data_IF_457230173151
#
_entry.id   IF_457230173151
#
_cell.length_a   1.000
_cell.length_b   1.000
_cell.length_c   1.000
_cell.angle_alpha   90.00
_cell.angle_beta   90.00
_cell.angle_gamma   90.00
#
_symmetry.space_group_name_H-M   'P 1'
#
loop_
_entity.id
_entity.type
_entity.pdbx_description
1 polymer ?
#
# COMPACT_ATOMS: atom_id res chain seq x y z
N UNK A 1 0.89 -19.02 -60.50
CA UNK A 1 1.70 -18.48 -59.30
C UNK A 1 0.95 -17.60 -58.83
N UNK A 2 0.00 -17.95 -57.55
CA UNK A 2 -0.27 -16.38 -56.78
C UNK A 2 0.47 -15.78 -56.30
N UNK A 3 -0.23 -14.38 -56.28
CA UNK A 3 0.85 -13.35 -55.56
C UNK A 3 0.20 -13.43 -54.20
N UNK A 4 1.39 -12.89 -53.47
CA UNK A 4 1.02 -12.39 -51.85
C UNK A 4 0.55 -11.19 -51.60
N UNK A 5 -0.93 -11.12 -51.56
CA UNK A 5 -1.51 -10.65 -50.59
C UNK A 5 -0.90 -10.25 -49.30
N UNK A 6 0.01 -8.95 -49.52
CA UNK A 6 0.62 -8.54 -47.89
C UNK A 6 -0.59 -8.00 -47.29
N UNK A 7 -0.72 -8.48 -46.25
CA UNK A 7 -1.38 -7.93 -45.38
C UNK A 7 -1.01 -6.74 -44.80
N UNK A 8 -1.81 -5.51 -45.13
CA UNK A 8 -1.40 -4.57 -44.79
C UNK A 8 -2.07 -4.31 -43.13
N UNK A 9 -1.77 -4.36 -42.10
CA UNK A 9 -2.28 -4.37 -40.34
C UNK A 9 -2.56 -2.79 -40.58
N UNK A 10 -3.85 -2.94 -40.09
CA UNK A 10 -4.41 -1.41 -40.15
C UNK A 10 -3.93 -0.96 -38.81
N UNK A 11 -3.64 0.27 -38.58
CA UNK A 11 -3.27 0.61 -37.34
C UNK A 11 -3.91 1.68 -37.03
N UNK A 12 -4.74 1.81 -35.72
CA UNK A 12 -6.02 2.47 -36.18
C UNK A 12 -4.86 3.85 -35.53
N UNK A 13 -5.61 4.79 -36.05
CA UNK A 13 -5.31 6.36 -36.16
C UNK A 13 -5.67 6.72 -34.25
N UNK A 14 -4.44 7.98 -34.00
CA UNK A 14 -4.91 8.37 -32.88
C UNK A 14 -5.80 8.94 -32.14
N UNK A 15 -7.13 9.24 -32.93
CA UNK A 15 -8.28 9.33 -32.22
C UNK A 15 -9.33 8.22 -32.28
N UNK A 16 -9.14 7.46 -32.71
CA UNK A 16 -9.62 6.15 -32.53
C UNK A 16 -8.97 5.35 -31.12
N UNK A 17 -7.32 5.63 -31.38
CA UNK A 17 -6.58 4.91 -30.27
C UNK A 17 -6.71 5.72 -28.38
N UNK A 18 -7.59 7.13 -28.71
CA UNK A 18 -8.18 7.72 -27.32
C UNK A 18 -9.43 7.43 -27.12
N UNK A 19 -10.27 6.90 -27.90
CA UNK A 19 -11.54 6.60 -27.73
C UNK A 19 -11.83 5.01 -27.40
N UNK A 20 -10.64 4.40 -27.94
CA UNK A 20 -10.67 2.92 -27.50
C UNK A 20 -10.40 2.95 -25.44
N UNK A 21 -9.05 3.78 -25.43
CA UNK A 21 -8.81 4.07 -23.68
C UNK A 21 -10.05 4.80 -23.28
N UNK A 22 -10.42 5.59 -23.16
CA UNK A 22 -11.75 5.97 -22.75
C UNK A 22 -12.65 5.07 -22.78
N UNK A 23 -13.18 4.18 -23.88
CA UNK A 23 -13.93 3.40 -23.43
C UNK A 23 -13.56 1.85 -21.90
N UNK A 24 -11.92 1.77 -22.41
CA UNK A 24 -11.52 0.60 -21.53
C UNK A 24 -11.90 1.48 -20.05
N UNK A 25 -11.26 2.56 -19.93
CA UNK A 25 -11.35 3.60 -18.34
C UNK A 25 -12.73 3.29 -17.82
N UNK A 26 -13.88 3.56 -18.77
CA UNK A 26 -15.37 3.51 -18.12
C UNK A 26 -15.38 1.92 -18.07
N UNK A 27 -15.16 1.27 -18.96
CA UNK A 27 -15.77 -0.48 -18.22
C UNK A 27 -14.55 -0.49 -17.00
N UNK A 28 -13.31 -0.15 -16.44
CA UNK A 28 -12.92 -0.27 -15.36
C UNK A 28 -13.42 0.34 -14.15
N UNK A 29 -14.00 1.43 -14.44
CA UNK A 29 -14.75 2.46 -13.46
C UNK A 29 -16.30 2.04 -12.78
N UNK A 30 -16.71 0.51 -14.00
CA UNK A 30 -17.55 0.21 -13.00
C UNK A 30 -17.21 -0.86 -11.93
N UNK A 31 -16.06 -1.42 -11.66
CA UNK A 31 -15.65 -1.63 -10.26
C UNK A 31 -16.16 -3.54 -11.22
N UNK A 32 -15.44 -4.10 -9.91
CA UNK A 32 -15.47 -5.69 -10.12
C UNK A 32 -14.39 -6.40 -11.02
N UNK A 33 -13.12 -6.34 -10.16
CA UNK A 33 -12.36 -7.00 -11.33
C UNK A 33 -12.23 -7.91 -12.13
N UNK A 34 -13.20 -9.17 -12.05
CA UNK A 34 -13.73 -10.47 -13.15
C UNK A 34 -14.74 -9.71 -14.42
N UNK A 35 -15.40 -8.69 -13.73
CA UNK A 35 -16.28 -8.18 -15.35
C UNK A 35 -15.45 -7.15 -15.79
N UNK A 36 -14.53 -6.54 -15.43
CA UNK A 36 -13.36 -5.44 -16.00
C UNK A 36 -12.78 -6.34 -16.63
N UNK A 37 -11.93 -7.42 -16.40
CA UNK A 37 -11.04 -8.60 -17.37
C UNK A 37 -11.31 -9.03 -18.36
N UNK A 38 -13.03 -9.87 -18.45
CA UNK A 38 -13.89 -9.96 -19.21
C UNK A 38 -14.66 -9.04 -20.09
N UNK A 39 -14.73 -8.38 -20.21
CA UNK A 39 -15.39 -6.70 -20.48
C UNK A 39 -14.49 -6.13 -21.16
N UNK A 40 -13.03 -6.04 -21.05
CA UNK A 40 -11.84 -5.66 -21.79
C UNK A 40 -11.65 -6.55 -22.71
N UNK A 41 -11.75 -8.34 -22.71
CA UNK A 41 -11.53 -9.22 -23.58
C UNK A 41 -12.79 -9.05 -24.56
N UNK A 42 -13.79 -9.78 -24.05
CA UNK A 42 -15.07 -9.69 -25.15
C UNK A 42 -15.09 -8.14 -26.34
N UNK A 43 -14.41 -6.99 -25.97
CA UNK A 43 -14.41 -5.89 -26.63
C UNK A 43 -13.54 -6.19 -27.64
N UNK A 44 -12.36 -6.84 -27.05
CA UNK A 44 -10.83 -6.60 -27.48
C UNK A 44 -10.42 -5.39 -27.34
N UNK A 45 -10.42 -4.68 -26.14
CA UNK A 45 -9.64 -3.69 -26.09
C UNK A 45 -8.31 -3.98 -25.08
N UNK A 46 -8.20 -5.12 -24.46
CA UNK A 46 -7.56 -5.50 -23.16
C UNK A 46 -5.50 -5.41 -24.13
N UNK A 47 -5.75 -6.17 -25.24
CA UNK A 47 -3.85 -6.48 -25.31
C UNK A 47 -3.88 -5.01 -25.99
N UNK A 48 -4.90 -3.76 -26.67
CA UNK A 48 -4.28 -2.23 -26.87
C UNK A 48 -3.58 -1.34 -25.70
N UNK A 49 -4.26 -1.75 -24.45
CA UNK A 49 -4.13 -1.09 -23.54
C UNK A 49 -3.11 -1.71 -22.52
N UNK A 50 -2.77 -3.13 -22.60
CA UNK A 50 -1.49 -3.37 -22.25
C UNK A 50 -0.40 -3.32 -22.93
N UNK A 51 -0.29 -2.67 -23.80
CA UNK A 51 0.67 -2.35 -24.88
C UNK A 51 1.30 -1.20 -24.77
N UNK A 52 0.20 0.22 -24.14
CA UNK A 52 0.17 1.54 -23.94
C UNK A 52 0.75 1.62 -22.77
N UNK A 53 0.20 0.05 -21.53
CA UNK A 53 1.18 0.26 -20.17
C UNK A 53 2.40 -0.13 -19.88
N UNK A 54 2.63 -0.98 -20.79
CA UNK A 54 3.92 -1.32 -21.62
C UNK A 54 5.02 -0.25 -21.73
N UNK A 55 4.66 0.48 -22.42
CA UNK A 55 5.33 1.68 -23.27
C UNK A 55 5.33 2.65 -22.04
N UNK A 56 4.34 2.76 -21.21
CA UNK A 56 4.78 3.66 -20.18
C UNK A 56 5.99 3.46 -18.40
N UNK A 57 6.29 1.72 -18.50
CA UNK A 57 6.42 1.48 -17.56
C UNK A 57 7.83 0.45 -18.16
N UNK A 58 8.04 -0.02 -19.60
CA UNK A 58 8.82 -0.21 -19.76
C UNK A 58 10.74 -0.46 -19.11
N UNK A 59 11.04 0.99 -18.97
CA UNK A 59 12.30 1.16 -18.30
C UNK A 59 12.02 1.11 -17.03
N UNK A 60 10.63 1.28 -16.15
CA UNK A 60 10.56 0.97 -14.83
C UNK A 60 10.68 -0.16 -14.53
N UNK A 61 10.14 -0.97 -15.05
CA UNK A 61 10.17 -2.39 -14.32
C UNK A 61 10.42 -3.32 -15.88
N UNK A 62 11.72 -4.06 -14.52
CA UNK A 62 13.04 -4.94 -15.11
C UNK A 62 12.05 -6.30 -15.53
N UNK A 63 11.64 -6.85 -16.84
CA UNK A 63 11.04 -8.32 -16.98
C UNK A 63 12.15 -9.56 -16.34
N UNK A 64 13.58 -9.28 -16.48
CA UNK A 64 13.80 -10.40 -15.34
C UNK A 64 13.74 -10.37 -14.24
N UNK A 65 13.48 -10.02 -13.59
CA UNK A 65 12.68 -10.27 -11.78
C UNK A 65 11.73 -10.56 -11.99
N UNK A 66 10.36 -10.80 -13.06
CA UNK A 66 9.69 -11.83 -13.54
C UNK A 66 9.44 -12.91 -14.69
N UNK A 67 10.79 -13.84 -14.79
CA UNK A 67 10.76 -14.51 -15.26
C UNK A 67 9.35 -15.66 -15.70
N UNK A 68 8.40 -15.80 -14.33
CA UNK A 68 7.51 -16.83 -14.88
C UNK A 68 6.43 -16.17 -15.08
N UNK A 69 5.94 -15.12 -14.62
CA UNK A 69 4.24 -14.38 -14.05
C UNK A 69 4.68 -12.79 -14.98
N UNK A 70 5.89 -12.49 -15.95
CA UNK A 70 5.80 -11.03 -16.42
C UNK A 70 4.30 -10.87 -17.56
N UNK A 71 3.46 -11.78 -18.17
CA UNK A 71 2.46 -11.84 -18.76
C UNK A 71 1.20 -10.95 -17.50
N UNK A 72 1.09 -11.28 -16.54
CA UNK A 72 0.21 -11.29 -15.42
C UNK A 72 0.72 -9.93 -14.78
N UNK A 73 2.15 -9.72 -14.95
CA UNK A 73 2.63 -8.40 -14.22
C UNK A 73 1.72 -7.12 -15.08
N UNK A 74 1.92 -7.03 -16.39
CA UNK A 74 1.28 -6.15 -17.24
C UNK A 74 -0.58 -6.58 -17.56
N UNK A 75 -0.93 -7.31 -17.41
CA UNK A 75 -2.75 -8.03 -17.23
C UNK A 75 -3.06 -7.12 -15.83
N UNK A 76 -2.64 -7.46 -15.08
CA UNK A 76 -3.21 -6.47 -14.04
C UNK A 76 -2.51 -5.19 -13.24
N UNK A 77 -1.64 -4.77 -13.98
CA UNK A 77 -0.85 -2.96 -14.20
C UNK A 77 -1.66 -2.72 -15.09
N UNK A 78 -2.40 -3.48 -15.98
CA UNK A 78 -3.55 -2.52 -17.17
C UNK A 78 -4.68 -2.80 -16.37
N UNK A 79 -5.25 -3.08 -15.72
CA UNK A 79 -6.62 -2.94 -15.10
C UNK A 79 -6.32 -1.71 -14.00
N UNK A 80 -5.45 -2.11 -13.12
CA UNK A 80 -5.06 -1.01 -12.50
C UNK A 80 -4.78 0.63 -12.79
N UNK A 81 -3.90 0.45 -13.75
CA UNK A 81 -4.27 2.49 -14.67
C UNK A 81 -4.86 2.79 -15.45
N UNK A 82 -6.27 1.52 -15.86
CA UNK A 82 -7.40 1.97 -16.56
C UNK A 82 -8.14 2.67 -15.13
N UNK A 83 -8.00 2.18 -14.02
CA UNK A 83 -9.12 2.24 -13.15
C UNK A 83 -8.73 4.12 -12.41
N UNK A 84 -6.87 3.99 -12.15
CA UNK A 84 -6.54 4.92 -11.07
C UNK A 84 -5.14 4.75 -11.86
N UNK A 85 -4.50 6.11 -12.13
CA UNK A 85 -3.41 6.05 -12.52
C UNK A 85 -2.06 6.04 -11.34
N UNK A 86 -2.85 6.92 -10.44
CA UNK A 86 -2.26 7.77 -9.51
C UNK A 86 -1.15 6.18 -8.29
N UNK A 87 -2.20 5.48 -8.45
CA UNK A 87 -2.34 3.88 -7.67
C UNK A 87 -1.23 2.88 -8.46
N UNK A 88 -1.52 2.74 -9.91
CA UNK A 88 -0.34 1.82 -10.31
C UNK A 88 1.04 2.52 -10.50
N UNK A 89 0.90 3.98 -10.84
CA UNK A 89 2.48 4.86 -10.69
C UNK A 89 3.14 4.59 -8.81
N UNK A 90 2.40 4.61 -7.97
CA UNK A 90 2.26 4.27 -7.31
C UNK A 90 3.08 2.72 -6.70
N UNK A 91 2.47 1.85 -7.40
CA UNK A 91 2.63 0.17 -6.76
C UNK A 91 4.14 0.29 -8.13
N UNK A 92 4.78 0.85 -9.01
CA UNK A 92 5.53 0.62 -9.95
C UNK A 92 6.60 1.34 -8.85
N UNK A 93 6.70 2.65 -8.30
CA UNK A 93 7.79 2.97 -7.54
C UNK A 93 7.80 2.36 -5.97
N UNK A 94 6.87 1.99 -5.17
CA UNK A 94 6.67 1.05 -4.45
C UNK A 94 7.87 -0.02 -4.52
N UNK A 95 7.34 -0.94 -5.73
CA UNK A 95 8.50 -1.94 -6.14
C UNK A 95 9.72 -0.92 -6.76
N UNK A 96 10.23 -0.37 -7.02
CA UNK A 96 11.21 0.11 -7.44
C UNK A 96 12.48 0.56 -5.70
N UNK A 97 11.43 1.00 -5.11
CA UNK A 97 12.30 1.40 -3.87
C UNK A 97 12.27 0.31 -3.13
N UNK A 98 11.70 -0.95 -3.35
CA UNK A 98 11.74 -2.23 -2.11
C UNK A 98 13.22 -2.87 -3.03
N UNK A 99 13.06 -3.11 -4.34
CA UNK A 99 14.00 -3.72 -4.91
C UNK A 99 15.28 -2.99 -4.69
N UNK A 100 15.40 -2.13 -4.99
CA UNK A 100 17.13 -1.02 -4.05
C UNK A 100 17.27 -1.46 -3.10
N UNK A 101 15.81 -1.49 -2.00
CA UNK A 101 16.41 -1.79 -0.39
C UNK A 101 16.80 -3.10 -0.47
N UNK A 102 16.22 -4.12 -0.94
CA UNK A 102 16.21 -5.55 -0.49
C UNK A 102 17.22 -6.01 -1.20
N UNK A 103 18.05 -5.35 -1.89
CA UNK A 103 19.58 -5.51 -2.86
C UNK A 103 21.03 -5.39 -1.99
N UNK A 104 20.79 -3.74 -1.49
CA UNK A 104 21.92 -3.48 -0.54
C UNK A 104 22.38 -4.10 0.78
N UNK A 105 23.30 -4.06 0.65
CA UNK A 105 24.20 -4.64 2.33
C UNK A 105 24.11 -3.37 2.93
N UNK A 106 22.46 -3.69 4.31
CA UNK A 106 22.80 -3.25 5.26
C UNK A 106 23.08 -3.15 6.60
N UNK A 107 22.96 -2.39 7.28
CA UNK A 107 23.89 -2.61 9.28
C UNK A 107 23.80 -4.00 9.15
N UNK A 108 24.78 -4.54 10.01
CA UNK A 108 25.50 -5.69 10.30
C UNK A 108 26.06 -6.70 9.14
N UNK A 109 26.05 -6.17 8.03
CA UNK A 109 25.86 -6.77 7.00
C UNK A 109 24.49 -7.73 6.30
N UNK A 110 23.59 -7.37 6.46
CA UNK A 110 22.08 -8.37 6.23
C UNK A 110 21.88 -7.71 5.31
N UNK A 111 21.49 -8.69 4.24
CA UNK A 111 20.85 -8.56 2.91
C UNK A 111 19.20 -8.46 2.64
N UNK A 112 18.21 -8.23 2.45
CA UNK A 112 17.13 -8.38 2.79
C UNK A 112 16.70 -9.45 1.88
N UNK A 113 17.09 -9.41 0.34
CA UNK A 113 16.95 -10.64 -0.40
C UNK A 113 17.09 -11.32 -0.10
N UNK A 114 18.42 -11.94 1.05
CA UNK A 114 18.01 -12.84 1.24
C UNK A 114 17.66 -13.25 2.63
N UNK A 115 17.28 -12.79 3.69
CA UNK A 115 15.64 -12.86 4.37
C UNK A 115 15.18 -13.07 3.81
N UNK A 116 14.49 -12.99 2.75
CA UNK A 116 13.22 -13.51 1.92
C UNK A 116 13.31 -14.82 1.04
N UNK A 117 14.74 -14.94 0.80
CA UNK A 117 15.09 -16.46 0.41
C UNK A 117 14.86 -17.80 1.52
N UNK A 118 15.27 -16.98 2.80
CA UNK A 118 15.24 -17.86 3.85
C UNK A 118 13.81 -18.75 4.49
N UNK A 119 12.81 -17.44 3.47
CA UNK A 119 11.96 -18.04 4.17
C UNK A 119 10.82 -18.85 3.49
N UNK A 120 11.56 -19.16 2.60
CA UNK A 120 11.06 -20.06 1.32
C UNK A 120 10.05 -19.66 0.13
N UNK A 121 10.27 -17.92 0.19
CA UNK A 121 9.57 -17.01 -1.21
C UNK A 121 10.87 -16.63 -1.90
N UNK A 122 10.17 -17.30 -3.17
CA UNK A 122 10.99 -16.37 -4.65
C UNK A 122 10.86 -14.55 -4.46
N UNK A 123 12.25 -13.93 -4.74
CA UNK A 123 11.82 -13.02 -4.83
C UNK A 123 10.84 -12.46 -6.08
N UNK A 124 10.80 -13.23 -7.03
CA UNK A 124 10.10 -12.79 -8.08
C UNK A 124 8.42 -12.67 -7.74
N UNK A 125 7.67 -13.40 -6.29
CA UNK A 125 6.94 -13.14 -5.63
C UNK A 125 6.74 -12.23 -5.12
N UNK A 126 7.72 -11.43 -4.03
CA UNK A 126 7.58 -10.51 -3.31
C UNK A 126 7.96 -9.29 -4.62
N UNK A 127 8.47 -8.97 -5.50
CA UNK A 127 8.31 -8.39 -6.51
C UNK A 127 7.04 -8.08 -7.08
N UNK A 128 6.43 -9.16 -7.44
CA UNK A 128 5.28 -9.11 -7.94
C UNK A 128 3.58 -8.69 -6.68
N UNK A 129 4.47 -9.07 -5.62
CA UNK A 129 3.33 -8.58 -4.27
C UNK A 129 3.28 -6.81 -4.46
N UNK A 130 4.99 -6.16 -4.42
CA UNK A 130 4.68 -5.09 -4.57
C UNK A 130 4.17 -4.23 -5.94
N UNK A 131 4.00 -4.70 -6.76
CA UNK A 131 3.41 -4.20 -8.28
C UNK A 131 2.51 -4.24 -8.24
N UNK A 132 0.91 -5.36 -7.12
CA UNK A 132 -0.15 -5.77 -7.02
C UNK A 132 -0.95 -5.48 -5.96
N UNK A 133 0.01 -5.03 -4.92
CA UNK A 133 -0.35 -4.99 -3.30
C UNK A 133 -1.64 -4.03 -3.11
N UNK A 134 -1.96 -3.13 -3.91
CA UNK A 134 -2.99 -1.90 -4.20
C UNK A 134 -4.07 -2.50 -4.98
N UNK A 135 -4.03 -3.60 -5.96
CA UNK A 135 -4.80 -3.67 -7.09
C UNK A 135 -6.01 -3.85 -6.50
N UNK A 136 -7.01 -4.27 -5.54
CA UNK A 136 -7.82 -4.42 -4.86
C UNK A 136 -8.66 -3.02 -4.77
N UNK A 137 -7.95 -1.98 -5.08
CA UNK A 137 -8.58 -1.08 -4.96
C UNK A 137 -9.71 -0.32 -6.17
N UNK A 138 -9.54 -1.05 -7.62
CA UNK A 138 -10.62 -1.04 -8.19
C UNK A 138 -11.74 -1.54 -8.17
N UNK A 139 -11.81 -2.17 -6.77
CA UNK A 139 -13.71 -2.76 -5.94
C UNK A 139 -13.66 -1.45 -5.65
N UNK A 140 -12.57 -0.18 -4.98
CA UNK A 140 -13.27 0.91 -3.86
C UNK A 140 -13.76 2.20 -4.66
N UNK A 141 -15.18 2.37 -4.69
CA UNK A 141 -15.47 3.54 -5.67
C UNK A 141 -14.20 4.83 -5.38
N UNK A 142 -14.64 5.41 -6.83
CA UNK A 142 -12.78 6.21 -7.19
C UNK A 142 -13.55 7.58 -7.04
N UNK A 143 -14.49 8.01 -6.08
CA UNK A 143 -14.55 9.18 -5.20
C UNK A 143 -14.46 8.75 -4.03
N UNK A 144 -14.12 7.88 -3.64
CA UNK A 144 -13.72 7.25 -2.19
C UNK A 144 -12.03 7.63 -2.38
N UNK A 145 -11.37 6.81 -3.11
CA UNK A 145 -9.93 7.01 -3.73
C UNK A 145 -9.34 8.41 -3.68
N UNK A 146 -9.90 9.13 -4.61
CA UNK A 146 -9.51 10.45 -5.28
C UNK A 146 -11.08 11.86 -4.15
N UNK A 147 -11.03 11.11 -2.95
CA UNK A 147 -11.32 12.06 -1.97
C UNK A 147 -10.43 13.18 -1.62
N UNK A 148 -11.23 14.71 -1.61
CA UNK A 148 -10.79 16.12 -2.09
C UNK A 148 -10.87 16.54 -0.52
N UNK A 149 -11.75 15.78 0.59
CA UNK A 149 -11.70 16.17 1.71
C UNK A 149 -10.38 16.68 2.44
N UNK A 150 -9.92 17.92 3.28
CA UNK A 150 -9.29 17.99 3.93
C UNK A 150 -8.70 17.94 5.04
N UNK A 151 -7.32 17.15 5.49
CA UNK A 151 -7.60 17.29 6.68
C UNK A 151 -8.40 18.37 8.18
N UNK A 152 -8.56 19.56 7.44
CA UNK A 152 -9.18 20.45 8.42
C UNK A 152 -10.40 19.93 8.14
N UNK A 153 -11.15 20.09 7.10
CA UNK A 153 -11.89 19.63 6.80
C UNK A 153 -12.86 18.14 7.33
N UNK A 154 -11.68 17.53 7.51
CA UNK A 154 -12.34 15.63 8.79
C UNK A 154 -12.67 16.26 9.86
N UNK A 155 -11.40 16.93 10.42
CA UNK A 155 -11.15 17.54 11.53
C UNK A 155 -12.65 18.41 12.43
N UNK A 156 -13.19 19.11 11.57
CA UNK A 156 -14.09 19.87 11.93
C UNK A 156 -15.35 18.73 11.87
N UNK A 157 -15.75 18.60 11.01
CA UNK A 157 -17.15 17.21 11.01
C UNK A 157 -16.65 16.47 12.46
N UNK A 158 -15.61 15.82 12.66
CA UNK A 158 -15.39 15.01 13.81
C UNK A 158 -15.43 16.10 14.92
N UNK A 159 -15.07 17.35 14.96
CA UNK A 159 -15.24 18.45 16.74
C UNK A 159 -16.94 18.51 16.23
N UNK A 160 -17.56 18.64 15.49
CA UNK A 160 -18.78 18.56 15.11
C UNK A 160 -20.00 17.05 15.79
N UNK A 161 -19.50 16.36 15.39
CA UNK A 161 -19.68 14.69 15.92
C UNK A 161 -19.70 14.57 17.50
N UNK A 162 -18.66 15.33 18.30
CA UNK A 162 -18.28 15.07 19.35
C UNK A 162 -19.17 16.05 20.19
N UNK A 163 -18.88 17.45 19.70
CA UNK A 163 -19.79 18.38 20.36
C UNK A 163 -21.04 17.89 20.55
N UNK A 164 -22.45 17.20 19.48
CA UNK A 164 -23.07 17.07 19.45
C UNK A 164 -23.42 15.42 19.80
N UNK A 165 -22.33 14.68 20.19
CA UNK A 165 -22.76 13.62 20.94
C UNK A 165 -23.40 12.27 19.65
N UNK A 166 -23.18 12.70 18.99
CA UNK A 166 -23.25 12.16 17.23
C UNK A 166 -22.67 10.54 16.83
N UNK A 167 -22.27 10.55 18.19
CA UNK A 167 -21.56 9.06 17.86
C UNK A 167 -22.15 7.39 17.11
N UNK A 168 -21.54 7.09 15.90
CA UNK A 168 -21.87 6.11 15.41
C UNK A 168 -21.30 4.52 16.09
N UNK A 169 -21.90 3.55 16.09
CA UNK A 169 -21.72 2.11 16.46
C UNK A 169 -20.02 1.75 16.20
N UNK A 170 -19.79 1.98 14.90
CA UNK A 170 -18.52 2.13 14.40
C UNK A 170 -17.37 2.77 15.03
N UNK A 171 -17.34 4.28 14.79
CA UNK A 171 -16.84 5.24 15.51
C UNK A 171 -16.19 4.25 16.89
N UNK A 172 -17.16 4.28 17.70
CA UNK A 172 -17.58 3.88 19.01
C UNK A 172 -16.70 2.45 19.51
N UNK A 173 -16.43 1.55 18.20
CA UNK A 173 -15.34 0.16 17.93
C UNK A 173 -14.18 0.36 17.96
N UNK A 174 -13.73 1.84 17.00
CA UNK A 174 -12.62 1.85 16.49
C UNK A 174 -11.58 2.81 17.68
N UNK A 175 -12.73 3.37 18.90
CA UNK A 175 -12.02 3.88 20.22
C UNK A 175 -12.03 2.87 21.18
N UNK A 176 -12.67 1.68 20.67
CA UNK A 176 -12.66 0.80 21.95
C UNK A 176 -13.13 1.36 23.46
N UNK A 177 -14.85 1.72 22.59
CA UNK A 177 -15.59 2.21 23.87
C UNK A 177 -16.71 1.55 24.15
N UNK A 178 -17.45 1.16 24.33
CA UNK A 178 -18.91 0.72 24.14
C UNK A 178 -20.02 0.98 23.46
N UNK A 179 -20.20 0.14 22.72
CA UNK A 179 -21.37 0.72 21.78
C UNK A 179 -22.89 0.76 22.57
N UNK A 180 -22.85 0.81 23.65
CA UNK A 180 -24.16 1.24 24.39
C UNK A 180 -24.04 2.39 25.26
N UNK A 181 -22.62 3.04 25.45
CA UNK A 181 -22.87 4.08 26.01
C UNK A 181 -22.71 5.49 25.69
N UNK A 182 -22.98 6.90 26.07
CA UNK A 182 -22.86 7.88 25.61
C UNK A 182 -21.41 8.89 26.39
N UNK A 183 -20.25 8.46 25.44
CA UNK A 183 -18.88 8.70 25.99
C UNK A 183 -18.98 10.17 26.09
N UNK A 184 -18.12 10.53 26.83
CA UNK A 184 -17.62 12.53 26.95
C UNK A 184 -16.69 12.54 26.29
N UNK A 185 -16.95 13.79 26.04
CA UNK A 185 -15.85 14.95 25.45
C UNK A 185 -14.71 14.36 25.69
N UNK A 186 -14.05 14.29 26.62
CA UNK A 186 -12.59 13.86 27.12
C UNK A 186 -12.31 12.58 27.20
N UNK A 187 -13.31 11.57 27.06
CA UNK A 187 -13.11 10.10 27.02
C UNK A 187 -12.42 9.87 25.56
N UNK A 188 -13.47 10.69 24.60
CA UNK A 188 -13.02 10.56 23.31
C UNK A 188 -11.53 10.77 22.90
N UNK A 189 -11.48 11.88 23.25
CA UNK A 189 -10.51 12.81 22.79
C UNK A 189 -9.30 12.24 23.55
N UNK A 190 -9.61 11.50 24.37
CA UNK A 190 -8.29 10.28 25.58
C UNK A 190 -8.02 9.33 24.16
N UNK A 191 -9.12 8.88 23.88
CA UNK A 191 -9.06 7.69 23.10
C UNK A 191 -8.34 7.95 21.56
N UNK A 192 -8.63 9.08 20.94
CA UNK A 192 -8.30 9.32 20.03
C UNK A 192 -6.55 9.60 19.87
N UNK A 193 -6.13 10.35 20.68
CA UNK A 193 -5.28 10.64 21.34
C UNK A 193 -4.19 9.48 21.56
N UNK A 194 -4.56 8.44 22.48
CA UNK A 194 -3.91 6.79 23.12
C UNK A 194 -3.97 6.13 21.44
N UNK A 195 -4.73 6.14 20.65
CA UNK A 195 -4.57 5.73 19.22
C UNK A 195 -3.88 6.27 18.14
N UNK A 196 -3.71 7.43 18.60
CA UNK A 196 -3.01 8.08 17.45
C UNK A 196 -3.55 8.21 16.04
N UNK A 197 -5.61 8.58 16.22
CA UNK A 197 -6.23 8.37 15.25
C UNK A 197 -6.82 9.75 14.75
N UNK A 198 -6.85 10.25 13.56
CA UNK A 198 -7.09 11.20 12.47
C UNK A 198 -8.39 10.84 12.06
N UNK A 199 -8.94 12.17 11.92
CA UNK A 199 -10.36 12.28 11.60
C UNK A 199 -11.11 11.49 10.25
N UNK A 200 -10.60 11.60 9.52
CA UNK A 200 -10.67 10.64 8.05
C UNK A 200 -10.63 8.81 8.64
N UNK A 201 -10.16 8.33 10.20
CA UNK A 201 -10.75 7.10 10.55
C UNK A 201 -11.64 6.61 11.06
N UNK A 202 -12.27 7.78 11.52
CA UNK A 202 -13.65 8.46 12.82
C UNK A 202 -14.56 8.84 11.94
N UNK A 203 -15.00 9.50 10.88
CA UNK A 203 -15.91 10.42 10.54
C UNK A 203 -16.49 9.67 9.49
N UNK A 204 -17.99 9.02 9.93
CA UNK A 204 -18.79 8.31 8.65
C UNK A 204 -18.54 9.40 7.63
N UNK A 205 -18.30 8.56 6.13
CA UNK A 205 -18.20 9.44 4.93
C UNK A 205 -19.35 9.73 4.45
N UNK A 206 -20.72 9.07 5.05
CA UNK A 206 -21.81 10.04 5.05
C UNK A 206 -22.13 11.63 5.43
N UNK A 207 -21.25 12.13 5.98
CA UNK A 207 -20.96 13.39 6.81
C UNK A 207 -20.32 14.18 5.43
N UNK A 208 -19.59 13.79 4.70
CA UNK A 208 -18.59 14.42 4.08
C UNK A 208 -18.76 14.26 2.48
N UNK A 209 -19.91 13.34 2.03
CA UNK A 209 -20.12 13.11 0.75
C UNK A 209 -21.50 14.07 0.49
N UNK A 210 -21.45 13.71 -1.16
CA UNK A 210 -22.99 14.64 -1.64
C UNK A 210 -23.98 13.64 -1.55
N UNK A 211 -25.02 13.68 -1.70
CA UNK A 211 -26.51 12.81 -1.52
C UNK A 211 -26.23 12.02 -2.85
N UNK A 212 -25.88 12.18 -4.05
CA UNK A 212 -25.83 11.42 -5.24
C UNK A 212 -24.09 10.56 -4.82
N UNK A 213 -22.87 10.90 -4.34
CA UNK A 213 -21.93 10.40 -3.74
C UNK A 213 -22.54 9.02 -3.25
N UNK A 214 -23.48 9.16 -1.92
CA UNK A 214 -24.51 8.65 -1.23
C UNK A 214 -25.16 7.46 -1.50
N UNK A 215 -25.76 7.78 -2.56
CA UNK A 215 -26.58 7.33 -3.60
C UNK A 215 -25.84 5.94 -4.24
N UNK A 216 -25.12 6.48 -4.92
CA UNK A 216 -23.66 5.58 -5.56
C UNK A 216 -22.75 4.10 -5.00
N UNK A 217 -22.78 4.73 -3.74
CA UNK A 217 -22.18 4.34 -2.65
C UNK A 217 -22.85 2.71 -2.36
N UNK A 218 -24.18 3.14 -1.79
CA UNK A 218 -25.25 2.53 -1.07
C UNK A 218 -25.84 1.41 -2.49
N UNK A 219 -26.04 2.17 -3.50
CA UNK A 219 -27.04 1.48 -4.74
C UNK A 219 -25.82 0.48 -5.27
N UNK A 220 -25.03 1.22 -5.79
CA UNK A 220 -24.11 0.54 -6.50
C UNK A 220 -22.73 -0.22 -6.02
N UNK A 221 -21.90 0.04 -5.15
CA UNK A 221 -20.97 -0.43 -4.28
C UNK A 221 -21.06 -1.35 -3.50
N UNK A 222 -22.94 -1.10 -2.94
CA UNK A 222 -23.26 -1.85 -1.40
C UNK A 222 -22.43 -1.32 -0.28
N UNK A 223 -21.64 -0.30 -0.16
CA UNK A 223 -20.84 0.28 0.38
C UNK A 223 -21.87 1.36 1.89
N UNK A 224 -22.05 0.85 3.04
CA UNK A 224 -22.67 1.67 3.93
C UNK A 224 -22.23 3.25 4.16
N UNK A 225 -22.94 4.19 4.06
CA UNK A 225 -22.15 5.58 4.38
C UNK A 225 -21.95 6.05 6.01
N UNK A 226 -22.22 4.89 6.79
CA UNK A 226 -21.63 5.10 8.11
C UNK A 226 -20.46 4.76 8.53
N UNK A 227 -19.52 3.87 7.30
CA UNK A 227 -17.88 3.75 7.62
C UNK A 227 -17.42 5.06 7.38
N UNK A 228 -16.06 4.78 8.14
CA UNK A 228 -14.93 5.88 7.77
C UNK A 228 -14.37 5.87 6.06
N UNK A 229 -13.73 6.82 5.76
CA UNK A 229 -13.02 6.72 4.29
C UNK A 229 -12.11 5.51 4.80
N UNK A 230 -11.35 5.74 5.63
CA UNK A 230 -10.39 4.61 6.07
C UNK A 230 -10.32 3.63 5.77
N UNK A 231 -11.79 3.06 6.58
CA UNK A 231 -12.28 2.11 6.95
C UNK A 231 -12.58 1.27 5.35
N UNK A 232 -13.19 1.99 4.61
CA UNK A 232 -13.62 2.00 3.17
C UNK A 232 -12.08 1.57 2.33
N UNK A 233 -10.92 2.28 2.45
CA UNK A 233 -10.26 2.11 1.49
C UNK A 233 -9.54 0.89 2.32
N UNK A 234 -9.00 0.60 3.09
CA UNK A 234 -8.37 -0.26 3.94
C UNK A 234 -8.51 -1.70 3.43
N UNK A 235 -9.93 -2.08 2.70
CA UNK A 235 -10.79 -2.95 2.23
C UNK A 235 -10.16 -3.68 1.28
N UNK A 236 -9.42 -2.76 0.15
CA UNK A 236 -8.47 -3.32 -1.01
C UNK A 236 -7.52 -4.29 -0.36
N UNK A 237 -6.91 -4.18 0.50
CA UNK A 237 -5.79 -5.01 0.77
C UNK A 237 -6.47 -6.74 1.16
N UNK A 238 -8.01 -6.98 1.55
CA UNK A 238 -8.04 -8.19 1.44
C UNK A 238 -8.69 -8.11 -0.35
N UNK A 239 -9.35 -7.41 -0.62
CA UNK A 239 -10.02 -7.63 -2.36
C UNK A 239 -8.73 -7.97 -2.92
N UNK A 240 -6.57 -7.24 -2.93
CA UNK A 240 -5.97 -7.79 -3.92
C UNK A 240 -5.67 -9.11 -3.23
N UNK A 241 -5.46 -9.51 -1.89
CA UNK A 241 -5.67 -10.66 -1.72
C UNK A 241 -6.47 -12.18 -2.46
N UNK A 242 -8.06 -11.59 -2.18
CA UNK A 242 -8.78 -12.21 -2.95
C UNK A 242 -8.78 -12.61 -4.76
N UNK A 243 -8.56 -11.18 -5.19
CA UNK A 243 -8.06 -11.34 -6.83
C UNK A 243 -7.17 -12.04 -6.66
N UNK A 244 -5.63 -11.95 -6.59
CA UNK A 244 -4.34 -12.74 -6.52
C UNK A 244 -4.36 -13.77 -6.22
N UNK A 245 -5.41 -14.24 -5.21
CA UNK A 245 -5.65 -16.17 -5.04
C UNK A 245 -6.14 -16.50 -6.12
N UNK A 246 -7.09 -15.66 -6.72
CA UNK A 246 -8.52 -16.33 -8.23
C UNK A 246 -7.37 -16.55 -9.22
N UNK A 247 -6.25 -15.31 -8.95
CA UNK A 247 -5.49 -15.46 -10.26
C UNK A 247 -4.36 -16.22 -9.91
N UNK A 248 -4.16 -17.23 -9.00
CA UNK A 248 -3.26 -18.46 -9.00
C UNK A 248 -1.87 -17.99 -7.90
N UNK A 249 -1.81 -16.78 -7.33
CA UNK A 249 -0.88 -16.19 -6.83
C UNK A 249 -0.60 -15.98 -5.29
N UNK A 250 -0.71 -16.88 -4.85
CA UNK A 250 -1.32 -17.01 -2.79
C UNK A 250 -0.31 -16.43 -2.29
N UNK A 251 0.86 -16.90 -2.66
CA UNK A 251 2.17 -16.05 -1.97
C UNK A 251 2.50 -14.59 -1.96
N UNK A 252 1.93 -13.76 -3.31
CA UNK A 252 2.14 -12.64 -3.24
C UNK A 252 0.78 -11.89 -3.01
N UNK A 253 -0.20 -12.42 -2.87
CA UNK A 253 -1.71 -12.59 -1.91
C UNK A 253 -1.45 -12.04 -0.53
N UNK A 254 -0.64 -13.02 0.02
CA UNK A 254 -0.36 -13.50 1.01
C UNK A 254 0.58 -11.81 1.60
N UNK A 255 1.24 -11.67 0.90
CA UNK A 255 2.23 -10.49 1.10
C UNK A 255 1.57 -9.17 0.89
N UNK A 256 0.41 -9.47 0.01
CA UNK A 256 -0.42 -7.37 -0.42
C UNK A 256 -1.21 -7.99 0.48
N UNK A 257 -1.99 -8.62 1.12
CA UNK A 257 -2.95 -8.95 2.50
C UNK A 257 -2.49 -8.30 3.69
N UNK A 258 -1.03 -8.40 3.97
CA UNK A 258 -0.54 -7.71 5.07
C UNK A 258 0.35 -6.53 4.80
N UNK A 259 0.23 -6.09 3.71
CA UNK A 259 1.04 -4.67 3.77
C UNK A 259 0.39 -3.91 4.51
N UNK A 260 -1.02 -3.70 5.27
CA UNK A 260 -1.30 -2.71 6.17
C UNK A 260 -1.21 -2.65 7.78
N UNK A 261 -0.83 -4.29 7.56
CA UNK A 261 -0.74 -4.55 9.17
C UNK A 261 -0.71 -3.94 10.37
N UNK A 262 -1.30 -4.50 11.17
CA UNK A 262 -1.59 -4.34 12.94
C UNK A 262 -1.45 -5.56 13.27
N UNK A 263 -0.47 -6.00 14.03
CA UNK A 263 0.03 -7.11 13.88
C UNK A 263 -1.35 -8.36 14.86
N UNK A 264 -2.58 -7.54 14.66
CA UNK A 264 -3.72 -8.95 14.82
C UNK A 264 -4.76 -8.81 13.61
N UNK A 265 -4.90 -9.93 13.15
CA UNK A 265 -6.15 -10.86 13.21
C UNK A 265 -6.34 -11.60 12.28
N UNK A 266 -6.57 -12.87 11.97
CA UNK A 266 -6.56 -13.77 12.02
C UNK A 266 -7.82 -14.01 11.07
N UNK A 267 -7.95 -14.12 9.60
CA UNK A 267 -9.28 -14.07 8.98
C UNK A 267 -9.00 -14.83 8.04
N UNK A 268 -9.20 -15.89 7.69
CA UNK A 268 -9.51 -16.72 6.27
C UNK A 268 -8.23 -17.62 6.60
N UNK A 269 -8.97 -18.86 5.84
CA UNK A 269 -8.47 -20.88 5.83
C UNK A 269 -6.94 -20.44 5.24
N UNK A 270 -5.73 -20.54 5.86
CA UNK A 270 -4.56 -20.20 5.83
C UNK A 270 -4.59 -21.55 4.95
N UNK A 271 -4.26 -21.25 3.56
CA UNK A 271 -3.34 -22.31 2.31
C UNK A 271 -1.89 -22.65 3.22
N UNK A 272 -1.16 -23.66 3.11
CA UNK A 272 -0.53 -24.54 3.14
C UNK A 272 0.87 -23.10 2.28
N UNK A 273 0.53 -22.82 1.65
CA UNK A 273 1.54 -21.98 0.36
C UNK A 273 1.67 -20.42 1.22
N UNK A 274 0.48 -20.11 2.07
CA UNK A 274 0.65 -18.76 2.39
C UNK A 274 1.23 -18.85 3.93
N UNK A 275 1.40 -20.34 4.75
CA UNK A 275 2.09 -20.02 5.84
C UNK A 275 3.02 -20.51 5.70
N UNK A 276 4.24 -20.05 4.76
CA UNK A 276 5.49 -19.66 4.50
C UNK A 276 5.76 -18.11 4.45
N UNK A 277 4.56 -17.52 4.48
CA UNK A 277 4.96 -16.27 4.27
C UNK A 277 5.16 -15.45 5.88
N UNK A 278 6.32 -14.78 6.24
CA UNK A 278 6.73 -14.22 7.33
C UNK A 278 5.74 -12.95 7.28
N UNK A 279 5.71 -11.94 8.58
CA UNK A 279 5.53 -10.69 8.78
C UNK A 279 6.67 -9.99 7.77
N UNK A 280 7.87 -10.76 8.21
CA UNK A 280 9.11 -9.46 7.63
C UNK A 280 8.64 -8.76 6.05
N UNK A 281 8.55 -9.93 5.34
CA UNK A 281 8.04 -9.06 3.89
C UNK A 281 7.00 -8.49 3.98
N UNK A 282 5.56 -8.63 5.01
CA UNK A 282 4.56 -7.79 4.66
C UNK A 282 4.97 -6.29 5.26
N UNK A 283 6.63 -6.41 6.02
CA UNK A 283 6.64 -5.01 6.87
C UNK A 283 7.33 -4.34 5.50
N UNK A 284 8.79 -4.75 4.78
CA UNK A 284 9.53 -4.37 3.49
C UNK A 284 8.49 -4.02 3.06
N UNK A 285 7.56 -4.85 2.92
CA UNK A 285 6.43 -3.83 1.94
C UNK A 285 5.61 -2.95 2.22
N UNK A 286 5.29 -2.64 3.38
CA UNK A 286 4.80 -1.99 4.22
C UNK A 286 5.43 -0.35 3.91
N UNK A 287 7.01 -0.87 4.42
CA UNK A 287 8.24 0.45 4.69
C UNK A 287 8.07 1.05 3.62
N UNK A 288 8.22 0.23 2.63
CA UNK A 288 8.26 0.69 1.25
C UNK A 288 7.13 1.77 0.71
N UNK A 289 5.96 0.95 0.82
CA UNK A 289 4.29 1.43 0.79
C UNK A 289 4.75 3.30 1.00
N UNK A 290 4.78 3.41 2.31
CA UNK A 290 4.54 4.13 3.33
C UNK A 290 5.60 5.26 3.08
N UNK A 291 7.07 5.11 2.75
CA UNK A 291 7.85 5.79 2.47
C UNK A 291 7.43 6.25 0.95
N UNK A 292 7.02 5.42 -0.02
CA UNK A 292 6.79 6.19 -1.64
C UNK A 292 5.55 7.06 -1.41
N UNK A 293 4.47 6.73 -0.34
CA UNK A 293 2.89 7.62 -0.17
C UNK A 293 3.35 8.41 0.38
N UNK A 294 4.71 8.99 1.29
CA UNK A 294 4.82 9.93 2.30
C UNK A 294 5.73 10.59 1.02
N UNK A 295 6.43 10.55 0.67
CA UNK A 295 7.61 10.84 -0.63
C UNK A 295 7.22 11.49 -1.96
N UNK A 296 6.01 11.05 -2.23
CA UNK A 296 5.53 11.36 -3.16
C UNK A 296 4.31 12.76 -3.18
N UNK A 297 4.15 13.54 -3.91
CA UNK A 297 3.39 14.81 -3.94
C UNK A 297 1.77 14.16 -4.55
N UNK A 298 0.66 13.58 -3.74
CA UNK A 298 -0.33 13.45 -3.90
C UNK A 298 -1.30 14.60 -4.39
N UNK A 299 -2.73 14.81 -5.41
CA UNK A 299 -3.07 15.79 -5.73
C UNK A 299 -3.81 16.67 -4.26
N UNK A 300 -3.69 15.57 -2.83
CA UNK A 300 -4.56 16.46 -1.88
C UNK A 300 -3.28 16.70 -0.47
N UNK A 301 -2.30 16.45 -0.97
CA UNK A 301 -1.31 16.11 0.01
C UNK A 301 -0.06 17.03 0.16
N UNK A 302 0.57 17.80 1.14
CA UNK A 302 2.21 18.51 0.92
C UNK A 302 2.76 17.35 1.03
N UNK A 303 4.09 17.26 0.04
CA UNK A 303 5.13 16.12 -0.11
C UNK A 303 5.60 16.35 1.39
N UNK A 304 5.66 15.00 2.08
CA UNK A 304 6.85 15.38 3.34
C UNK A 304 8.18 15.49 3.44
N UNK A 305 8.76 16.12 4.04
CA UNK A 305 10.68 16.17 4.12
C UNK A 305 10.95 14.47 4.16
N UNK A 306 12.15 13.83 4.16
CA UNK A 306 12.32 12.98 4.14
C UNK A 306 12.95 12.53 5.83
N UNK A 307 12.82 13.25 6.50
CA UNK A 307 13.08 13.80 8.08
C UNK A 307 11.37 13.45 8.92
N UNK A 308 10.85 13.95 8.32
CA UNK A 308 9.36 13.69 8.78
C UNK A 308 8.42 12.23 8.04
N UNK A 309 9.04 11.53 7.10
CA UNK A 309 8.79 10.38 6.30
C UNK A 309 9.32 9.26 7.50
N UNK A 310 10.93 9.12 7.86
CA UNK A 310 11.56 8.47 9.00
C UNK A 310 11.00 8.27 10.30
N UNK A 311 10.59 9.89 10.34
CA UNK A 311 9.91 9.85 11.65
C UNK A 311 8.75 9.03 11.96
N UNK A 312 7.70 8.50 11.08
CA UNK A 312 6.79 8.37 10.37
C UNK A 312 6.67 6.80 10.83
N UNK A 313 7.85 6.16 10.05
CA UNK A 313 8.46 4.93 10.35
C UNK A 313 9.02 4.80 11.29
N UNK A 314 9.53 5.46 12.09
CA UNK A 314 9.61 5.07 13.53
C UNK A 314 8.70 4.80 14.53
N UNK A 315 7.23 5.97 14.45
CA UNK A 315 6.50 6.08 14.82
C UNK A 315 5.42 4.50 14.48
N UNK A 316 5.20 4.07 13.14
CA UNK A 316 4.75 2.62 13.27
C UNK A 316 5.91 1.54 13.65
N UNK A 317 7.14 1.64 13.79
CA UNK A 317 7.54 0.38 14.83
C UNK A 317 7.84 0.82 16.19
N UNK A 318 7.89 1.77 16.80
CA UNK A 318 7.35 1.94 18.35
C UNK A 318 6.28 1.74 18.75
N UNK A 319 5.22 1.27 17.39
CA UNK A 319 3.54 0.83 18.41
C UNK A 319 3.29 -0.43 17.85
N UNK A 320 4.24 -1.29 17.40
CA UNK A 320 4.76 -2.71 17.27
C UNK A 320 4.07 -3.15 15.30
N UNK A 321 3.32 -2.09 14.85
CA UNK A 321 2.92 -1.96 13.99
C UNK A 321 3.59 -2.67 12.41
N UNK A 322 4.81 -2.61 12.87
CA UNK A 322 5.96 -3.24 11.79
C UNK A 322 6.70 -3.98 12.56
N UNK A 323 7.33 -4.98 12.21
CA UNK A 323 8.77 -5.37 12.91
C UNK A 323 10.07 -4.75 13.04
N UNK A 324 9.94 -4.30 14.27
CA UNK A 324 11.43 -3.27 14.51
C UNK A 324 12.66 -3.81 13.89
N UNK A 325 12.98 -4.67 14.10
CA UNK A 325 14.59 -5.13 13.69
C UNK A 325 14.39 -5.09 11.98
N UNK A 326 13.21 -4.93 10.89
CA UNK A 326 13.55 -4.87 9.17
C UNK A 326 13.35 -3.00 9.20
N UNK A 327 12.09 -2.54 10.39
CA UNK A 327 12.37 -0.93 10.29
C UNK A 327 13.90 -0.37 11.05
N UNK A 328 14.70 -0.94 11.87
CA UNK A 328 16.00 -0.95 12.27
C UNK A 328 16.73 -0.41 11.04
N UNK A 329 16.65 -1.73 10.27
CA UNK A 329 18.11 -1.64 9.11
C UNK A 329 17.25 -0.98 8.02
N UNK A 330 16.05 -0.37 7.72
CA UNK A 330 15.33 0.37 6.60
C UNK A 330 15.54 2.14 7.27
N UNK A 331 15.29 2.19 8.46
CA UNK A 331 15.34 3.27 8.89
C UNK A 331 17.10 4.10 9.27
N UNK A 332 17.76 3.17 9.33
CA UNK A 332 19.19 3.72 9.28
C UNK A 332 19.75 3.98 8.09
N UNK A 333 19.27 3.08 7.33
CA UNK A 333 20.08 3.38 5.96
C UNK A 333 19.37 4.74 5.32
N UNK A 334 18.48 5.00 5.59
CA UNK A 334 17.68 6.46 5.44
C UNK A 334 18.25 7.46 6.07
N UNK A 335 18.41 7.40 7.61
CA UNK A 335 19.07 8.35 8.45
C UNK A 335 20.65 8.46 7.93
N UNK A 336 21.60 7.83 6.92
CA UNK A 336 23.03 7.72 6.60
C UNK A 336 22.59 8.51 5.29
N UNK A 337 21.35 8.18 4.51
CA UNK A 337 21.48 8.90 3.04
C UNK A 337 21.35 10.45 3.13
N UNK A 338 20.22 10.85 4.19
CA UNK A 338 20.03 11.94 4.88
C UNK A 338 21.78 12.46 5.37
N UNK A 339 22.23 11.88 5.88
CA UNK A 339 23.40 12.62 6.58
C UNK A 339 24.13 12.92 5.44
N UNK A 340 24.50 11.97 4.55
CA UNK A 340 25.48 12.01 3.46
C UNK A 340 24.97 12.89 2.43
N UNK A 341 23.86 13.33 2.29
CA UNK A 341 22.93 14.37 1.69
C UNK A 341 23.02 15.97 2.11
N UNK A 342 23.71 16.10 3.62
CA UNK A 342 23.76 17.20 4.26
C UNK A 342 22.13 17.40 4.68
N UNK A 343 21.33 17.02 4.89
CA UNK A 343 19.88 17.20 5.15
C UNK A 343 19.92 17.64 6.61
N UNK A 344 20.76 17.82 7.71
CA UNK A 344 20.99 17.99 9.05
C UNK A 344 21.66 19.83 9.21
N UNK A 345 21.75 20.26 8.36
CA UNK A 345 23.21 21.32 8.40
C UNK A 345 22.11 22.16 9.37
N UNK A 346 20.46 22.95 8.39
CA UNK A 346 20.24 23.77 9.47
C UNK A 346 18.27 23.19 10.14
N UNK A 347 18.03 23.03 10.94
CA UNK A 347 17.23 22.26 11.57
C UNK A 347 16.65 23.25 12.23
N UNK A 348 15.05 23.40 12.29
CA UNK A 348 14.50 24.30 12.89
C UNK A 348 13.98 22.67 14.20
N UNK A 349 13.11 23.75 15.35
CA UNK A 349 12.93 23.09 16.62
C UNK A 349 12.59 21.89 16.41
N UNK A 350 11.52 21.93 15.20
CA UNK A 350 10.64 19.99 15.32
C UNK A 350 11.07 19.24 14.62
N UNK A 351 11.86 19.61 13.63
CA UNK A 351 13.13 19.06 13.01
C UNK A 351 14.12 18.59 13.95
N UNK A 352 14.62 19.31 14.37
CA UNK A 352 15.43 18.56 15.74
C UNK A 352 15.22 17.53 16.48
N UNK A 353 13.39 17.84 17.14
CA UNK A 353 12.88 16.54 17.92
C UNK A 353 12.50 15.25 16.97
N UNK A 354 12.41 15.58 15.47
CA UNK A 354 12.26 14.28 14.96
C UNK A 354 13.67 13.96 14.79
N UNK A 355 14.66 14.49 14.28
CA UNK A 355 15.73 13.48 14.08
C UNK A 355 16.44 12.88 15.61
N UNK A 356 15.70 13.83 16.94
CA UNK A 356 16.95 13.18 18.45
C UNK A 356 15.44 11.71 18.37
N UNK A 357 14.47 11.96 17.95
CA UNK A 357 13.59 10.46 18.55
C UNK A 357 14.10 9.73 17.34
N UNK A 358 14.38 9.69 15.77
CA UNK A 358 14.99 8.75 15.10
C UNK A 358 16.39 8.13 15.87
N UNK A 359 17.30 9.39 15.97
CA UNK A 359 18.37 8.47 16.57
C UNK A 359 17.98 7.42 18.01
N UNK A 360 17.38 8.11 18.57
CA UNK A 360 16.63 7.43 19.59
C UNK A 360 16.32 5.68 19.58
N UNK A 361 15.87 5.65 18.48
CA UNK A 361 15.40 4.69 17.82
C UNK A 361 16.54 3.90 17.77
N UNK A 362 17.12 4.05 16.84
CA UNK A 362 18.44 3.69 16.11
C UNK A 362 19.58 3.16 17.46
N UNK A 363 19.41 3.60 18.24
CA UNK A 363 20.53 3.94 19.40
C UNK A 363 20.27 2.75 20.46
N UNK A 364 18.70 2.09 20.38
CA UNK A 364 18.23 0.88 21.11
C UNK A 364 18.81 -0.12 20.27
N UNK A 365 18.68 -0.23 19.19
CA UNK A 365 19.57 -1.38 18.70
C UNK A 365 20.85 -1.26 18.53
N UNK A 366 21.49 -0.31 18.64
CA UNK A 366 22.94 -0.33 18.56
C UNK A 366 24.06 -0.75 19.88
N UNK A 367 23.38 0.10 21.04
CA UNK A 367 23.78 -0.30 22.05
C UNK A 367 22.92 -0.34 23.34
N UNK A 368 21.27 -0.54 22.84
CA UNK A 368 20.11 -0.70 23.84
C UNK A 368 19.71 -1.65 24.16
N UNK A 369 18.36 -1.74 24.46
CA UNK A 369 17.60 -3.40 24.86
C UNK A 369 17.53 -3.91 23.50
N UNK A 370 17.26 -3.38 22.37
CA UNK A 370 16.95 -4.74 21.47
C UNK A 370 18.26 -4.75 20.64
N UNK A 371 19.42 -4.64 20.89
CA UNK A 371 20.63 -5.16 20.38
C UNK A 371 20.87 -6.74 20.37
N UNK A 372 20.59 -7.07 21.94
CA UNK A 372 20.25 -8.48 21.64
C UNK A 372 19.46 -9.58 20.71
N UNK A 373 18.29 -9.01 20.92
CA UNK A 373 17.18 -8.96 19.82
C UNK A 373 17.05 -9.25 18.18
N UNK A 374 17.57 -8.38 17.99
CA UNK A 374 18.55 -7.74 16.34
C UNK A 374 19.47 -8.98 15.82
N UNK A 375 20.55 -9.24 16.79
CA UNK A 375 21.48 -10.15 16.58
C UNK A 375 21.02 -11.50 16.65
N UNK A 376 19.93 -12.12 17.49
CA UNK A 376 19.56 -13.37 17.11
C UNK A 376 18.42 -13.41 16.17
N UNK A 377 17.68 -12.48 16.03
CA UNK A 377 17.25 -12.26 14.54
C UNK A 377 17.89 -12.59 13.21
N UNK A 378 19.04 -12.05 13.14
CA UNK A 378 20.26 -12.15 12.23
C UNK A 378 20.58 -13.44 12.11
N UNK A 379 21.24 -14.49 13.74
CA UNK A 379 21.75 -15.14 13.62
C UNK A 379 20.51 -16.22 13.02
N UNK A 380 18.92 -16.10 13.98
CA UNK A 380 18.19 -17.20 13.26
C UNK A 380 17.90 -17.17 11.27
N UNK A 381 17.80 -15.81 10.64
CA UNK A 381 17.78 -15.99 9.17
C UNK A 381 18.98 -16.37 8.73
N UNK A 382 19.97 -16.56 9.25
CA UNK A 382 21.53 -16.82 8.76
C UNK A 382 21.30 -18.47 8.65
N UNK A 383 20.61 -18.56 9.82
CA UNK A 383 21.20 -20.32 10.40
C UNK A 383 19.66 -21.02 9.16
N UNK A 384 18.37 -20.23 9.03
CA UNK A 384 17.51 -21.18 7.78
C UNK A 384 18.54 -21.12 6.62
N UNK A 385 18.91 -19.96 6.01
CA UNK A 385 19.92 -19.69 4.91
C UNK A 385 20.99 -21.34 4.56
N UNK A 386 21.46 -21.38 6.04
CA UNK A 386 22.63 -22.62 5.88
C UNK A 386 21.68 -24.02 5.73
N UNK A 387 20.79 -23.99 6.11
CA UNK A 387 20.16 -25.58 6.23
C UNK A 387 18.94 -25.52 4.75
N UNK A 388 19.08 -24.62 4.06
CA UNK A 388 18.20 -24.00 2.69
C UNK A 388 19.17 -24.70 1.57
N UNK A 389 20.21 -23.78 1.94
CA UNK A 389 21.77 -24.61 0.66
C UNK A 389 22.32 -26.16 1.30
#
# INVERSE_FOLDING_TARGET
MPENIENQGFQPDQTELNQNEQKARLIAQEGDFDMIEKQLKEENLFEGEIDRVKKKFENDIDLTDFPTVSKSVWELLTIEDLYDEETVQHCVETYKLAKEKIQKVLSGNVVLSLLIKSEGVEIERFYFACLTHDIGKVEVPGFIIRNKTTKKEWQEILEEIIDKKEFTPEMLEVLDINKNTSPTKQEVLKKISEKDLHAEELVPVGKALTDEEIGELENKWHIFSNQSLMSIINKHADISKIILEKKGFPKAASIAAQHHHRKDEDLYPVSVDSLQVSSDMADILHLADVEQALASSRSYKKQFTPLEVVKILVDHASRDQIGKEVAYLWIKDEREKMEKRGDFKELDFKQSGSLEKIDNFISQFEIGDHKDDLENWIAKHKAKLENAA
#
